data_IF_934516518046
#
_entry.id   IF_934516518046
#
_cell.length_a   1.000
_cell.length_b   1.000
_cell.length_c   1.000
_cell.angle_alpha   90.00
_cell.angle_beta   90.00
_cell.angle_gamma   90.00
#
_symmetry.space_group_name_H-M   'P 1'
#
loop_
_entity.id
_entity.type
_entity.pdbx_description
1 polymer ?
#
# COMPACT_ATOMS: atom_id res chain seq x y z
N UNK A 1 -15.58 -14.59 -0.27
CA UNK A 1 -16.47 -13.36 -0.72
C UNK A 1 -15.84 -13.30 -2.20
N UNK A 2 -16.68 -13.52 -3.37
CA UNK A 2 -16.50 -13.33 -4.84
C UNK A 2 -15.43 -11.92 -5.23
N UNK A 3 -14.44 -12.31 -4.95
CA UNK A 3 -14.26 -10.36 -5.71
C UNK A 3 -14.15 -10.42 -7.20
N UNK A 4 -14.16 -9.52 -8.03
CA UNK A 4 -14.20 -9.23 -9.49
C UNK A 4 -12.90 -8.45 -9.35
N UNK A 5 -12.24 -8.63 -9.99
CA UNK A 5 -11.26 -8.04 -10.98
C UNK A 5 -10.82 -7.53 -12.30
N UNK A 6 -10.81 -6.38 -12.82
CA UNK A 6 -10.81 -6.08 -14.14
C UNK A 6 -9.44 -4.96 -14.31
N UNK A 7 -8.65 -5.36 -15.24
CA UNK A 7 -7.38 -4.60 -15.88
C UNK A 7 -7.60 -3.55 -16.59
N UNK A 8 -7.31 -2.55 -17.07
CA UNK A 8 -7.40 -1.85 -17.85
C UNK A 8 -5.94 -0.57 -17.90
N UNK A 9 -5.28 -1.26 -19.47
CA UNK A 9 -3.78 -0.23 -18.97
C UNK A 9 -3.25 -0.93 -18.24
N UNK A 10 -2.68 0.77 -17.07
CA UNK A 10 -1.91 0.31 -15.74
C UNK A 10 -2.56 0.20 -14.95
N UNK A 11 -3.89 0.30 -14.79
CA UNK A 11 -5.09 0.21 -13.74
C UNK A 11 -5.82 -1.04 -13.26
N UNK A 12 -5.65 -1.22 -12.52
CA UNK A 12 -6.40 -2.42 -11.72
C UNK A 12 -7.57 -1.92 -11.09
N UNK A 13 -9.07 -2.42 -11.04
CA UNK A 13 -10.45 -2.39 -10.62
C UNK A 13 -10.73 -3.82 -9.80
N UNK A 14 -10.82 -3.72 -8.56
CA UNK A 14 -11.07 -4.67 -7.60
C UNK A 14 -12.67 -4.33 -6.92
N UNK A 15 -13.23 -5.31 -7.16
CA UNK A 15 -14.58 -4.85 -6.13
C UNK A 15 -14.84 -6.11 -5.60
N UNK A 16 -15.92 -5.98 -4.19
CA UNK A 16 -16.18 -7.14 -3.49
C UNK A 16 -18.11 -6.72 -3.20
N UNK A 17 -18.39 -7.30 -2.67
CA UNK A 17 -19.69 -7.43 -1.53
C UNK A 17 -19.64 -6.15 -0.57
N UNK A 18 -20.37 -5.37 -0.10
CA UNK A 18 -20.43 -4.37 0.46
C UNK A 18 -20.32 -4.41 2.11
N UNK A 19 -19.91 -5.81 2.37
CA UNK A 19 -19.92 -6.22 4.07
C UNK A 19 -18.66 -6.14 4.70
N UNK A 20 -18.92 -6.73 5.68
CA UNK A 20 -17.25 -5.94 6.90
C UNK A 20 -15.92 -7.23 6.42
N UNK A 21 -16.81 -8.15 6.17
CA UNK A 21 -16.16 -9.43 5.26
C UNK A 21 -15.31 -9.23 4.01
N UNK A 22 -16.54 -8.67 2.96
CA UNK A 22 -15.81 -8.22 1.64
C UNK A 22 -14.64 -7.06 2.05
N UNK A 23 -14.77 -6.20 2.56
CA UNK A 23 -14.06 -4.73 3.02
C UNK A 23 -12.67 -5.49 3.40
N UNK A 24 -12.58 -6.34 4.42
CA UNK A 24 -11.27 -6.78 4.76
C UNK A 24 -10.45 -7.24 3.87
N UNK A 25 -11.43 -8.33 3.01
CA UNK A 25 -10.42 -8.58 1.76
C UNK A 25 -10.14 -8.13 0.83
N UNK A 26 -11.10 -7.17 0.16
CA UNK A 26 -10.56 -6.15 -0.46
C UNK A 26 -9.25 -5.14 -0.20
N UNK A 27 -8.99 -4.67 1.05
CA UNK A 27 -8.30 -3.62 1.48
C UNK A 27 -6.91 -4.67 1.85
N UNK A 28 -7.35 -6.40 2.24
CA UNK A 28 -5.84 -7.22 2.92
C UNK A 28 -5.46 -7.67 0.95
N UNK A 29 -6.24 -7.75 -0.07
CA UNK A 29 -5.68 -7.43 -1.33
C UNK A 29 -5.61 -6.74 -1.68
N UNK A 30 -5.71 -5.21 -1.68
CA UNK A 30 -4.79 -4.11 -2.27
C UNK A 30 -3.53 -4.26 -1.52
N UNK A 31 -3.40 -4.54 -0.57
CA UNK A 31 -2.22 -4.66 0.53
C UNK A 31 -1.18 -5.01 0.29
N UNK A 32 -1.79 -6.33 -0.73
CA UNK A 32 -0.46 -7.35 -1.11
C UNK A 32 -0.16 -6.74 -2.54
N UNK A 33 -1.06 -6.82 -3.31
CA UNK A 33 -0.94 -6.35 -4.58
C UNK A 33 0.22 -4.86 -4.55
N UNK A 34 -0.02 -3.80 -4.05
CA UNK A 34 0.72 -2.76 -4.02
C UNK A 34 2.06 -3.16 -2.79
N UNK A 35 1.78 -3.89 -1.70
CA UNK A 35 3.04 -4.29 -1.29
C UNK A 35 4.20 -5.08 -2.60
N UNK A 36 3.64 -5.91 -3.17
CA UNK A 36 3.94 -6.95 -4.30
C UNK A 36 4.75 -5.85 -5.12
N UNK A 37 4.33 -4.52 -5.80
CA UNK A 37 4.91 -3.87 -6.71
C UNK A 37 5.90 -2.96 -5.74
N UNK A 38 5.91 -2.48 -4.58
CA UNK A 38 6.91 -2.05 -4.09
C UNK A 38 8.22 -2.44 -4.01
N UNK A 39 8.21 -3.98 -3.83
CA UNK A 39 9.26 -4.32 -3.47
C UNK A 39 9.90 -4.53 -4.70
N UNK A 40 9.29 -4.39 -5.95
CA UNK A 40 9.89 -4.39 -7.82
C UNK A 40 10.45 -2.98 -7.73
N UNK A 41 9.62 -2.48 -6.85
CA UNK A 41 10.27 -0.77 -7.05
C UNK A 41 9.43 0.39 -7.51
N UNK A 42 7.70 -0.27 -7.52
CA UNK A 42 6.87 0.90 -8.40
C UNK A 42 6.08 1.09 -6.84
N UNK A 43 5.48 2.26 -7.28
CA UNK A 43 4.74 3.04 -6.31
C UNK A 43 3.10 3.01 -7.02
N UNK A 44 2.49 2.54 -6.14
CA UNK A 44 1.00 2.73 -6.54
C UNK A 44 0.27 3.45 -5.62
N UNK A 45 -0.81 4.17 -6.42
CA UNK A 45 -2.30 5.50 -5.86
C UNK A 45 -3.21 4.58 -6.15
N UNK A 46 -4.43 4.97 -5.58
CA UNK A 46 -5.85 4.52 -5.72
C UNK A 46 -6.69 5.11 -4.83
N UNK A 47 -7.93 4.71 -4.94
CA UNK A 47 -9.10 5.31 -4.07
C UNK A 47 -9.66 3.93 -4.27
N UNK A 48 -10.52 3.63 -2.62
CA UNK A 48 -11.33 2.89 -1.81
C UNK A 48 -12.83 3.40 -1.85
N UNK A 49 -14.04 3.15 -2.75
CA UNK A 49 -15.45 3.82 -2.53
C UNK A 49 -16.48 2.46 -2.56
N UNK A 50 -17.34 3.34 -1.55
CA UNK A 50 -18.34 2.45 -1.47
C UNK A 50 -19.95 3.26 -1.84
N UNK A 51 -20.65 1.69 -2.94
CA UNK A 51 -21.66 2.51 -3.87
C UNK A 51 -22.33 1.37 -4.88
N UNK A 52 -23.13 2.03 -5.64
CA UNK A 52 -23.85 1.11 -6.41
C UNK A 52 -22.24 0.80 -7.71
N UNK A 53 -21.89 -0.31 -7.87
CA UNK A 53 -21.70 -0.65 -9.05
C UNK A 53 -22.02 -1.73 -10.24
N UNK A 54 -21.58 -1.95 -11.01
CA UNK A 54 -21.95 -3.11 -12.04
C UNK A 54 -20.30 -3.38 -12.38
N UNK A 55 -20.08 -4.38 -12.04
CA UNK A 55 -18.84 -5.11 -12.60
C UNK A 55 -18.51 -6.16 -12.97
N UNK A 56 -18.69 -6.72 -14.45
CA UNK A 56 -18.84 -7.82 -15.07
C UNK A 56 -17.94 -8.45 -15.92
N UNK A 57 -17.09 -8.94 -15.94
CA UNK A 57 -15.65 -9.44 -16.69
C UNK A 57 -14.66 -7.84 -16.45
N UNK A 58 -14.26 -7.63 -17.50
CA UNK A 58 -13.53 -6.27 -17.98
C UNK A 58 -14.14 -5.17 -17.81
N UNK A 59 -15.65 -5.16 -17.43
CA UNK A 59 -16.63 -4.09 -17.63
C UNK A 59 -17.36 -3.81 -15.93
N UNK A 60 -16.65 -2.39 -15.97
CA UNK A 60 -16.86 -1.55 -14.80
C UNK A 60 -17.56 -0.69 -14.45
N UNK A 61 -18.82 0.09 -13.83
CA UNK A 61 -19.03 1.66 -14.23
C UNK A 61 -20.30 1.57 -12.73
N UNK A 62 -20.40 2.97 -12.63
CA UNK A 62 -21.02 3.21 -11.51
C UNK A 62 -20.73 4.05 -10.67
N UNK A 63 -21.43 5.08 -9.87
CA UNK A 63 -21.24 5.80 -9.10
C UNK A 63 -19.79 5.83 -8.21
N UNK A 64 -19.94 4.15 -7.35
CA UNK A 64 -18.62 3.64 -6.61
C UNK A 64 -17.28 3.75 -7.35
N UNK A 65 -17.41 3.48 -8.87
CA UNK A 65 -16.54 3.53 -9.66
C UNK A 65 -15.73 5.14 -9.81
N UNK A 66 -16.74 5.83 -10.70
CA UNK A 66 -16.55 7.19 -10.59
C UNK A 66 -15.92 8.00 -9.51
N UNK A 67 -16.20 7.61 -7.70
CA UNK A 67 -15.46 7.92 -6.55
C UNK A 67 -14.34 7.57 -6.51
N UNK A 68 -14.27 6.16 -6.95
CA UNK A 68 -12.95 5.98 -6.34
C UNK A 68 -11.47 6.32 -7.59
N UNK A 69 -12.34 6.91 -8.97
CA UNK A 69 -11.37 7.02 -9.64
C UNK A 69 -10.92 8.73 -9.66
N UNK A 70 -12.00 9.21 -8.98
CA UNK A 70 -12.03 10.53 -8.45
C UNK A 70 -11.12 11.14 -7.79
N UNK A 71 -11.11 10.30 -6.63
CA UNK A 71 -10.20 9.54 -5.27
C UNK A 71 -8.54 9.57 -6.09
N UNK A 72 -8.79 8.77 -6.73
CA UNK A 72 -6.97 8.47 -7.48
C UNK A 72 -6.57 9.42 -8.45
N UNK A 73 -7.37 10.44 -8.86
CA UNK A 73 -7.06 11.16 -9.97
C UNK A 73 -6.53 12.14 -9.41
N UNK A 74 -7.76 12.68 -8.23
CA UNK A 74 -7.55 13.99 -7.93
C UNK A 74 -7.13 14.35 -6.32
N UNK A 75 -7.15 13.50 -5.59
CA UNK A 75 -7.00 13.01 -4.14
C UNK A 75 -5.42 13.09 -4.12
N UNK A 76 -5.19 11.58 -4.52
CA UNK A 76 -4.47 10.28 -4.42
C UNK A 76 -3.56 11.08 -5.21
N UNK A 77 -2.87 12.55 -4.63
CA UNK A 77 -1.59 13.01 -5.74
C UNK A 77 -0.41 12.31 -5.66
N UNK A 78 -0.12 11.93 -3.97
CA UNK A 78 0.89 11.08 -3.31
C UNK A 78 0.73 9.25 -4.06
N UNK A 79 1.84 8.82 -3.93
CA UNK A 79 1.62 7.38 -3.80
C UNK A 79 0.65 6.47 -2.76
N UNK A 80 0.00 6.70 -2.86
CA UNK A 80 -1.19 6.23 -1.73
C UNK A 80 -2.33 5.75 -2.02
N UNK A 81 -3.34 4.79 -1.51
CA UNK A 81 -4.32 4.66 -1.37
C UNK A 81 -5.53 4.77 -0.61
N UNK A 82 -6.49 6.01 -1.41
CA UNK A 82 -7.38 6.52 0.08
C UNK A 82 -8.71 5.98 -0.02
N UNK A 83 -9.07 5.98 1.42
CA UNK A 83 -10.44 5.49 1.57
C UNK A 83 -11.37 7.07 1.44
N UNK A 84 -12.73 6.54 0.68
CA UNK A 84 -13.82 7.57 0.68
C UNK A 84 -14.12 7.89 1.90
N UNK A 85 -15.05 8.90 2.03
CA UNK A 85 -15.71 9.04 3.37
C UNK A 85 -16.60 7.99 3.50
N UNK A 86 -17.64 7.74 2.98
CA UNK A 86 -18.27 5.92 3.26
C UNK A 86 -17.88 5.23 3.50
N UNK A 87 -16.47 4.91 3.04
CA UNK A 87 -15.45 3.56 3.43
C UNK A 87 -14.61 4.16 4.83
N UNK A 88 -14.92 5.53 5.00
CA UNK A 88 -13.91 5.38 6.24
C UNK A 88 -15.02 5.42 7.78
N UNK A 89 -16.28 6.14 7.49
CA UNK A 89 -17.31 6.00 8.27
C UNK A 89 -17.89 4.41 8.51
N UNK A 90 -17.59 3.59 7.33
CA UNK A 90 -17.65 1.88 7.37
C UNK A 90 -16.27 1.13 8.74
N UNK A 91 -15.61 1.52 8.20
CA UNK A 91 -14.30 0.99 9.00
C UNK A 91 -14.41 1.09 10.45
N UNK A 92 -14.77 2.48 10.92
CA UNK A 92 -14.64 3.43 12.36
C UNK A 92 -15.94 2.65 12.94
N UNK A 93 -17.01 2.27 12.46
CA UNK A 93 -18.21 1.56 13.15
C UNK A 93 -18.42 0.59 12.65
N UNK A 94 -16.84 -0.53 12.27
CA UNK A 94 -16.76 -1.74 12.61
C UNK A 94 -16.53 -2.32 14.67
N UNK A 95 -17.12 -3.24 14.62
CA UNK A 95 -16.85 -3.72 16.29
C UNK A 95 -16.54 -5.11 16.16
N UNK A 96 -15.54 -5.91 16.86
CA UNK A 96 -14.78 -7.06 16.65
C UNK A 96 -14.02 -7.49 16.01
N UNK A 97 -13.67 -8.75 16.24
CA UNK A 97 -11.94 -9.19 15.30
C UNK A 97 -12.01 -8.64 13.60
N UNK A 98 -13.00 -8.64 13.13
CA UNK A 98 -12.91 -8.09 11.18
C UNK A 98 -12.85 -6.64 11.81
N UNK A 99 -13.21 -6.07 13.00
CA UNK A 99 -13.05 -4.35 12.84
C UNK A 99 -11.90 -4.00 12.97
N UNK A 100 -11.08 -4.84 13.88
CA UNK A 100 -9.95 -4.58 14.67
C UNK A 100 -8.84 -5.03 13.81
N UNK A 101 -9.01 -6.34 13.00
CA UNK A 101 -7.77 -6.43 11.66
C UNK A 101 -8.06 -5.28 10.94
N UNK A 102 -9.18 -4.81 10.32
CA UNK A 102 -9.08 -3.94 9.39
C UNK A 102 -8.81 -2.61 9.74
N UNK A 103 -8.96 -1.84 11.19
CA UNK A 103 -8.25 -1.18 11.30
C UNK A 103 -6.84 -1.12 11.73
N UNK A 104 -6.43 -2.07 11.70
CA UNK A 104 -4.70 -1.90 11.92
C UNK A 104 -4.59 -2.05 10.02
N UNK A 105 -5.19 -2.25 9.19
CA UNK A 105 -4.73 -2.42 7.97
C UNK A 105 -4.92 -0.99 7.41
N UNK A 106 -5.63 0.21 7.74
CA UNK A 106 -6.10 1.01 7.54
C UNK A 106 -5.97 2.60 8.44
N UNK A 107 -4.74 3.03 8.22
CA UNK A 107 -4.23 4.51 8.99
C UNK A 107 -4.35 5.72 8.79
N UNK A 108 -4.72 6.35 9.38
CA UNK A 108 -5.03 8.21 9.38
C UNK A 108 -3.53 8.63 8.73
N UNK A 109 -3.10 8.91 7.58
CA UNK A 109 -2.10 9.87 7.80
C UNK A 109 -2.17 11.03 6.95
N UNK A 110 -1.32 12.11 7.10
CA UNK A 110 -1.29 13.40 7.77
C UNK A 110 -3.38 13.65 7.62
N UNK A 111 -4.14 14.35 6.60
CA UNK A 111 -5.23 14.78 6.16
C UNK A 111 -6.45 13.38 5.87
N UNK A 112 -6.06 12.33 5.50
CA UNK A 112 -6.73 11.60 4.81
C UNK A 112 -6.32 9.49 5.65
N UNK A 113 -7.51 8.89 5.42
CA UNK A 113 -7.28 7.77 5.98
C UNK A 113 -6.81 7.03 4.51
N UNK A 114 -5.45 5.80 4.55
CA UNK A 114 -5.15 5.21 3.54
C UNK A 114 -4.97 3.72 3.90
N UNK A 115 -4.71 2.98 3.27
CA UNK A 115 -3.90 1.63 3.27
C UNK A 115 -3.08 1.54 3.82
N UNK A 116 -2.28 0.80 4.60
CA UNK A 116 -1.09 0.60 5.34
C UNK A 116 -0.52 -0.49 4.73
N UNK A 117 0.11 -0.35 3.57
CA UNK A 117 0.69 -0.58 2.26
C UNK A 117 2.62 -1.11 2.68
N UNK A 118 2.86 -0.35 3.53
CA UNK A 118 4.13 -1.12 4.34
C UNK A 118 4.09 -2.01 5.23
N UNK A 119 3.01 -2.09 6.20
CA UNK A 119 2.06 -2.89 7.41
C UNK A 119 2.94 -4.35 7.01
N UNK A 120 2.93 -5.22 5.98
CA UNK A 120 3.39 -6.40 5.74
C UNK A 120 5.09 -6.79 6.01
N UNK A 121 5.69 -5.17 5.76
CA UNK A 121 7.26 -5.22 6.13
C UNK A 121 7.08 -4.94 7.78
N UNK A 122 6.59 -3.83 8.29
CA UNK A 122 6.49 -3.41 9.74
C UNK A 122 6.32 -4.77 10.30
N UNK A 123 5.31 -5.19 10.44
CA UNK A 123 4.79 -6.55 11.04
C UNK A 123 6.21 -7.94 11.10
N UNK A 124 6.79 -7.78 9.65
CA UNK A 124 8.04 -9.19 9.33
C UNK A 124 9.55 -8.17 10.26
N UNK A 125 9.41 -7.14 10.08
CA UNK A 125 10.63 -6.65 10.88
C UNK A 125 10.48 -6.89 12.13
N UNK A 126 9.22 -6.63 12.83
CA UNK A 126 8.67 -6.88 14.22
C UNK A 126 9.21 -8.56 14.90
N UNK A 127 8.88 -9.15 13.93
CA UNK A 127 8.71 -10.74 14.52
C UNK A 127 10.02 -11.41 14.27
N UNK A 128 10.54 -11.04 12.83
CA UNK A 128 12.06 -11.75 12.81
C UNK A 128 13.09 -11.32 13.97
N UNK A 129 13.52 -12.78 14.10
CA UNK A 129 14.99 -12.27 14.52
C UNK A 129 15.83 -12.01 13.84
N UNK A 130 17.20 -11.86 14.50
CA UNK A 130 19.00 -10.88 13.80
C UNK A 130 18.88 -11.75 12.20
N UNK A 131 18.95 -10.67 11.41
CA UNK A 131 19.65 -10.91 10.13
C UNK A 131 18.60 -12.31 9.26
N UNK A 132 18.04 -11.33 8.63
CA UNK A 132 16.81 -12.10 7.97
C UNK A 132 16.59 -11.47 6.85
N UNK A 133 15.36 -12.05 5.81
CA UNK A 133 14.86 -11.51 4.42
C UNK A 133 14.18 -10.26 4.78
N UNK A 134 13.72 -10.01 5.79
CA UNK A 134 13.40 -8.93 6.26
C UNK A 134 13.71 -7.60 5.98
N UNK A 135 15.13 -7.29 6.55
CA UNK A 135 16.45 -6.82 6.28
C UNK A 135 16.86 -6.22 5.00
N UNK A 136 17.04 -7.23 4.46
CA UNK A 136 17.14 -7.29 2.97
C UNK A 136 15.86 -6.37 2.10
N UNK A 137 15.13 -6.90 2.45
CA UNK A 137 13.53 -6.14 1.67
C UNK A 137 13.86 -4.94 1.91
N UNK A 138 14.05 -4.40 3.29
CA UNK A 138 13.60 -3.11 3.81
C UNK A 138 14.81 -2.22 2.89
N UNK A 139 16.22 -2.84 2.93
CA UNK A 139 17.30 -2.50 1.83
C UNK A 139 17.13 -2.18 1.06
N UNK A 140 16.55 -2.94 0.44
CA UNK A 140 16.23 -3.18 -1.32
C UNK A 140 15.21 -2.04 -1.94
N UNK A 141 14.17 -2.04 -0.96
CA UNK A 141 13.38 -0.60 -0.71
C UNK A 141 13.49 0.32 -0.97
N UNK A 142 15.06 0.88 -0.03
CA UNK A 142 15.56 2.42 0.37
C UNK A 142 16.45 2.47 -0.74
N UNK A 143 17.22 1.26 -1.55
CA UNK A 143 18.00 1.49 -2.88
C UNK A 143 16.91 1.95 -3.96
N UNK A 144 15.80 1.53 -4.23
CA UNK A 144 15.15 1.34 -4.79
C UNK A 144 14.19 3.12 -5.01
N UNK A 145 13.95 3.34 -3.99
CA UNK A 145 13.75 4.78 -3.34
C UNK A 145 15.10 5.74 -4.10
N UNK A 146 16.14 5.74 -3.87
CA UNK A 146 17.73 6.44 -3.57
C UNK A 146 17.53 6.27 -4.93
N UNK A 147 17.20 5.54 -6.23
CA UNK A 147 17.70 5.83 -7.52
C UNK A 147 17.13 6.32 -7.86
N UNK A 148 15.57 6.43 -7.60
CA UNK A 148 14.24 6.95 -8.34
C UNK A 148 15.09 8.45 -8.29
N UNK A 149 14.77 8.88 -6.69
CA UNK A 149 15.02 10.50 -6.63
C UNK A 149 16.63 10.98 -7.24
N UNK A 150 17.72 10.03 -7.74
CA UNK A 150 18.25 10.69 -8.36
C UNK A 150 17.91 10.65 -9.61
N UNK A 151 17.52 9.59 -10.25
CA UNK A 151 16.40 9.79 -12.09
C UNK A 151 15.89 10.95 -11.86
N UNK A 152 14.84 10.97 -11.08
CA UNK A 152 13.59 12.38 -11.04
C UNK A 152 14.22 13.44 -11.00
N UNK A 153 15.66 13.91 -10.59
CA UNK A 153 16.24 14.82 -9.90
C UNK A 153 15.76 16.15 -10.83
N UNK A 154 15.51 16.63 -12.09
CA UNK A 154 14.84 17.21 -13.19
C UNK A 154 13.46 17.23 -13.48
N UNK A 155 12.89 15.94 -13.32
CA UNK A 155 11.17 16.14 -13.08
C UNK A 155 10.90 16.32 -11.78
N UNK A 156 10.48 18.10 -10.91
CA UNK A 156 9.94 17.70 -9.72
C UNK A 156 8.84 17.54 -9.25
N UNK A 157 7.61 17.21 -10.37
CA UNK A 157 6.85 16.75 -10.24
C UNK A 157 6.89 15.37 -9.79
N UNK A 158 7.45 14.26 -10.64
CA UNK A 158 7.56 13.08 -10.11
C UNK A 158 8.45 13.13 -8.89
N UNK A 159 9.53 13.63 -8.90
CA UNK A 159 10.36 13.54 -7.85
C UNK A 159 10.11 13.76 -6.36
N UNK A 160 8.59 14.34 -6.29
CA UNK A 160 7.54 14.92 -5.15
C UNK A 160 7.20 13.93 -4.29
N UNK A 161 6.92 13.14 -5.61
CA UNK A 161 5.66 11.60 -5.15
C UNK A 161 7.06 10.92 -4.75
N UNK A 162 7.72 10.26 -5.00
CA UNK A 162 8.90 9.67 -4.38
C UNK A 162 9.54 9.86 -3.01
N UNK A 163 9.51 11.44 -3.07
CA UNK A 163 9.93 12.40 -2.03
C UNK A 163 8.60 12.13 -0.55
N UNK A 164 7.41 12.20 -1.08
CA UNK A 164 6.66 11.76 0.03
C UNK A 164 6.10 10.27 0.74
N UNK A 165 6.67 9.08 -0.02
CA UNK A 165 6.78 8.01 0.05
C UNK A 165 7.71 7.87 0.46
N UNK A 166 8.79 8.31 0.31
CA UNK A 166 9.96 7.97 1.41
C UNK A 166 10.07 8.71 3.05
N UNK A 167 9.27 9.53 2.70
CA UNK A 167 8.97 10.42 4.24
C UNK A 167 8.30 9.59 5.00
N UNK A 168 6.74 8.78 4.18
CA UNK A 168 5.81 7.79 4.69
C UNK A 168 6.85 6.43 4.80
N UNK A 169 7.84 5.97 4.57
CA UNK A 169 8.32 4.90 4.41
C UNK A 169 9.25 5.04 6.12
N UNK A 170 9.95 6.38 5.83
CA UNK A 170 11.08 6.68 6.99
C UNK A 170 10.07 6.60 8.49
N UNK A 171 8.77 6.94 8.77
CA UNK A 171 7.97 7.52 9.67
C UNK A 171 7.55 6.05 10.00
N UNK A 172 7.35 5.26 9.24
CA UNK A 172 6.50 3.59 9.50
C UNK A 172 7.39 2.62 9.64
N UNK A 173 8.52 2.74 8.86
CA UNK A 173 9.55 1.40 9.07
C UNK A 173 10.36 1.56 10.19
N UNK A 174 10.53 1.39 11.13
CA UNK A 174 11.82 1.22 12.14
C UNK A 174 12.02 0.34 11.82
N UNK A 175 13.56 0.17 11.25
CA UNK A 175 14.58 -1.20 11.26
C UNK A 175 15.76 -0.76 12.00
N UNK A 176 16.28 -1.51 13.07
CA UNK A 176 17.51 -1.17 13.84
C UNK A 176 18.72 -1.03 12.61
N UNK A 177 19.10 0.02 12.34
CA UNK A 177 20.47 0.22 11.04
C UNK A 177 21.43 -1.02 11.97
N UNK A 178 21.85 -1.28 12.83
CA UNK A 178 23.08 -2.15 13.47
C UNK A 178 22.40 -3.60 12.68
N UNK A 179 21.55 -3.63 12.99
CA UNK A 179 20.70 -5.35 12.29
C UNK A 179 21.06 -5.36 10.77
N UNK A 180 20.63 -4.06 10.06
CA UNK A 180 20.53 -4.37 9.23
C UNK A 180 22.09 -3.77 8.22
N UNK A 181 22.90 -3.92 8.89
CA UNK A 181 24.09 -3.55 8.31
C UNK A 181 25.35 -5.25 8.71
N UNK A 182 25.00 -5.32 9.79
CA UNK A 182 25.16 -7.09 10.19
C UNK A 182 24.65 -7.83 9.22
N UNK A 183 23.60 -8.08 8.99
CA UNK A 183 22.72 -8.86 7.79
C UNK A 183 23.72 -9.10 6.69
N UNK A 184 24.15 -8.01 6.08
CA UNK A 184 24.89 -7.46 4.63
C UNK A 184 26.10 -8.06 5.05
N UNK A 185 26.89 -7.78 5.83
CA UNK A 185 28.42 -8.61 6.28
C UNK A 185 28.23 -9.86 6.23
N UNK A 186 27.41 -10.48 6.61
CA UNK A 186 27.51 -11.36 7.23
C UNK A 186 27.36 -12.76 5.98
N UNK A 187 26.07 -12.35 5.69
CA UNK A 187 25.82 -12.86 3.99
C UNK A 187 27.02 -12.74 3.15
N UNK A 188 27.89 -11.97 3.02
CA UNK A 188 29.21 -11.70 2.11
C UNK A 188 30.05 -12.48 2.68
N UNK A 189 30.53 -12.99 4.43
CA UNK A 189 30.96 -14.43 4.68
C UNK A 189 30.91 -15.78 4.13
N UNK A 190 29.49 -15.80 3.87
CA UNK A 190 28.74 -17.14 3.68
C UNK A 190 29.45 -17.42 2.09
N UNK A 191 29.72 -16.44 1.74
CA UNK A 191 30.08 -17.16 0.05
C UNK A 191 31.44 -16.88 -0.35
N UNK A 192 32.29 -17.27 0.27
CA UNK A 192 34.20 -17.12 0.40
C UNK A 192 34.28 -18.76 1.09
#
# INVERSE_FOLDING_TARGET
SDHKMAQFSDSIIISTESTKAGLLHLVNHIERIAFSFLKIGFLCRGGISKGLLYHEKNNAFGPAMLEAYHLESKQAIYPRIILSKGVQDFVLSMDGGEGVVIKGMVIKYQDCYIVHVLRPLTFRLEIAGEGGEPEMLFLNIKLHLAREIRRLKDDQKELQKVLWFQEYFNQKVHANPLKVFQAVTNQNKSTV
#
